data_IF_032213054209
#
_entry.id   IF_032213054209
#
_cell.length_a   1.000
_cell.length_b   1.000
_cell.length_c   1.000
_cell.angle_alpha   90.00
_cell.angle_beta   90.00
_cell.angle_gamma   90.00
#
_symmetry.space_group_name_H-M   'P 1'
#
loop_
_entity.id
_entity.type
_entity.pdbx_description
1 polymer ?
#
# COMPACT_ATOMS: atom_id res chain seq x y z
N UNK A 1 10.00 -1.30 -49.72
CA UNK A 1 9.07 0.25 -49.83
C UNK A 1 7.63 0.50 -49.93
N UNK A 2 7.08 1.04 -48.99
CA UNK A 2 5.23 0.68 -49.23
C UNK A 2 4.54 -0.24 -47.78
N UNK A 3 4.63 0.33 -46.82
CA UNK A 3 3.62 0.42 -45.94
C UNK A 3 3.92 1.18 -44.68
N UNK A 4 4.39 2.23 -44.52
CA UNK A 4 4.16 3.11 -43.14
C UNK A 4 3.30 4.40 -43.40
N UNK A 5 1.88 4.42 -43.66
CA UNK A 5 0.99 5.69 -43.36
C UNK A 5 -0.14 5.03 -43.28
N UNK A 6 -0.96 4.80 -42.52
CA UNK A 6 -2.50 4.60 -42.09
C UNK A 6 -2.46 4.58 -40.32
N UNK A 7 -1.92 5.18 -39.65
CA UNK A 7 -2.33 5.84 -38.01
C UNK A 7 -2.82 7.17 -37.53
N UNK A 8 -2.52 8.12 -38.46
CA UNK A 8 -2.77 9.58 -37.87
C UNK A 8 -4.18 9.88 -38.92
N UNK A 9 -5.46 9.67 -37.96
CA UNK A 9 -6.63 10.35 -38.69
C UNK A 9 -8.07 9.88 -37.28
N UNK A 10 -8.08 9.58 -36.07
CA UNK A 10 -9.09 9.52 -35.34
C UNK A 10 -9.05 10.64 -34.20
N UNK A 11 -8.67 11.91 -34.37
CA UNK A 11 -8.94 12.91 -33.41
C UNK A 11 -9.99 14.17 -34.06
N UNK A 12 -10.74 13.78 -34.25
CA UNK A 12 -11.61 14.52 -34.81
C UNK A 12 -13.26 15.33 -33.87
N UNK A 13 -12.89 15.84 -33.11
CA UNK A 13 -14.07 17.01 -32.94
C UNK A 13 -15.61 16.18 -31.96
N UNK A 14 -15.93 16.51 -30.91
CA UNK A 14 -17.11 16.61 -30.49
C UNK A 14 -17.05 18.01 -29.68
N UNK A 15 -18.23 18.85 -29.83
CA UNK A 15 -17.91 20.48 -29.26
C UNK A 15 -19.26 19.84 -27.75
N UNK A 16 -18.22 21.00 -26.98
CA UNK A 16 -18.51 21.69 -26.41
C UNK A 16 -20.37 21.36 -25.58
N UNK A 17 -20.23 20.95 -24.43
CA UNK A 17 -21.06 20.71 -23.18
C UNK A 17 -20.48 21.04 -21.70
N UNK A 18 -20.76 21.99 -21.30
CA UNK A 18 -20.28 22.65 -20.34
C UNK A 18 -20.70 21.21 -19.20
N UNK A 19 -19.83 20.45 -18.47
CA UNK A 19 -19.92 19.98 -17.55
C UNK A 19 -19.06 19.53 -16.59
N UNK A 20 -18.41 20.75 -15.93
CA UNK A 20 -17.28 20.25 -14.81
C UNK A 20 -17.04 19.15 -14.50
N UNK A 21 -16.03 17.96 -15.42
CA UNK A 21 -15.68 17.22 -15.10
C UNK A 21 -14.70 17.69 -13.73
N UNK A 22 -15.22 17.47 -12.73
CA UNK A 22 -14.17 17.54 -11.58
C UNK A 22 -13.21 16.36 -12.05
N UNK A 23 -11.93 16.58 -12.58
CA UNK A 23 -10.83 15.30 -12.80
C UNK A 23 -10.35 15.20 -11.36
N UNK A 24 -11.21 14.02 -10.28
CA UNK A 24 -10.74 13.75 -9.30
C UNK A 24 -8.97 12.87 -9.54
N UNK A 25 -8.17 13.82 -9.57
CA UNK A 25 -6.93 13.61 -9.18
C UNK A 25 -6.19 12.52 -8.72
N UNK A 26 -6.30 11.23 -9.37
CA UNK A 26 -6.07 9.70 -8.70
C UNK A 26 -4.47 9.65 -8.59
N UNK A 27 -4.20 9.98 -7.75
CA UNK A 27 -2.45 9.52 -7.47
C UNK A 27 -2.17 8.93 -8.56
N UNK A 28 -1.21 8.96 -8.97
CA UNK A 28 -0.50 7.53 -9.69
C UNK A 28 -0.34 6.02 -8.82
N UNK A 29 -0.39 4.95 -9.23
CA UNK A 29 0.10 4.00 -8.33
C UNK A 29 1.59 3.96 -7.93
N UNK A 30 2.46 4.56 -8.90
CA UNK A 30 3.62 4.72 -8.86
C UNK A 30 4.06 5.85 -7.86
N UNK A 31 3.03 6.98 -7.64
CA UNK A 31 3.94 7.78 -6.55
C UNK A 31 3.58 7.31 -5.18
N UNK A 32 2.67 6.36 -4.68
CA UNK A 32 2.53 5.71 -3.72
C UNK A 32 2.69 4.51 -3.13
N UNK A 33 3.69 3.36 -4.42
CA UNK A 33 4.30 2.50 -3.90
C UNK A 33 5.84 2.64 -4.65
N UNK A 34 5.93 3.76 -5.03
CA UNK A 34 7.42 3.65 -5.85
C UNK A 34 7.39 3.49 -7.21
N UNK A 35 8.29 3.30 -8.17
CA UNK A 35 8.73 3.20 -8.97
C UNK A 35 9.55 2.26 -9.26
N UNK A 36 10.36 2.13 -10.73
CA UNK A 36 11.61 0.82 -10.76
C UNK A 36 11.59 -0.84 -9.97
N UNK A 37 12.20 -0.91 -9.46
CA UNK A 37 12.75 -2.24 -8.53
C UNK A 37 11.61 -1.87 -7.54
N UNK A 38 11.35 -1.18 -7.14
CA UNK A 38 10.22 -1.53 -5.94
C UNK A 38 9.00 -1.95 -6.42
N UNK A 39 8.07 -0.89 -7.38
CA UNK A 39 7.19 -1.68 -8.22
C UNK A 39 7.57 -3.50 -8.92
N UNK A 40 8.55 -3.24 -9.40
CA UNK A 40 8.81 -4.67 -9.57
C UNK A 40 9.03 -5.71 -8.84
N UNK A 41 9.55 -5.21 -7.72
CA UNK A 41 9.29 -6.20 -6.26
C UNK A 41 8.12 -6.32 -5.75
N UNK A 42 7.15 -5.16 -5.68
CA UNK A 42 5.33 -5.82 -5.88
C UNK A 42 5.18 -6.40 -7.18
N UNK A 43 5.18 -5.85 -7.89
CA UNK A 43 4.46 -6.89 -9.14
C UNK A 43 4.67 -8.24 -9.42
N UNK A 44 5.76 -8.71 -8.70
CA UNK A 44 6.59 -10.03 -8.77
C UNK A 44 7.01 -10.78 -7.21
N UNK A 45 5.93 -10.20 -6.27
CA UNK A 45 6.04 -11.01 -5.15
C UNK A 45 6.27 -12.09 -4.53
N UNK A 46 5.59 -12.86 -5.83
CA UNK A 46 6.02 -14.38 -5.97
C UNK A 46 7.23 -14.25 -5.69
N UNK A 47 8.14 -14.11 -6.08
CA UNK A 47 9.55 -14.33 -6.60
C UNK A 47 10.60 -13.37 -4.96
N UNK A 48 10.00 -12.94 -4.32
CA UNK A 48 10.47 -11.90 -3.05
C UNK A 48 11.26 -13.44 -2.50
N UNK A 49 12.25 -13.07 -1.89
CA UNK A 49 12.76 -14.35 -1.08
C UNK A 49 12.35 -14.15 0.34
N UNK A 50 12.14 -13.21 1.00
CA UNK A 50 11.49 -13.10 2.24
C UNK A 50 10.03 -12.01 1.85
N UNK A 51 8.92 -12.65 2.15
CA UNK A 51 7.49 -11.82 2.48
C UNK A 51 6.62 -12.36 3.87
N UNK A 52 7.19 -11.14 4.71
CA UNK A 52 6.62 -11.65 5.68
C UNK A 52 5.04 -10.24 6.39
N UNK A 53 4.63 -10.46 7.87
CA UNK A 53 3.91 -9.44 7.88
C UNK A 53 3.72 -9.62 9.92
N UNK A 54 3.84 -8.85 10.54
CA UNK A 54 3.65 -8.00 11.71
C UNK A 54 2.60 -7.16 12.01
N UNK A 55 2.07 -7.70 13.25
CA UNK A 55 1.78 -7.14 13.71
C UNK A 55 2.27 -5.75 14.50
N UNK A 56 2.22 -4.16 14.71
CA UNK A 56 2.77 -3.13 15.09
C UNK A 56 1.75 -2.53 15.95
N UNK A 57 2.39 -1.73 17.08
CA UNK A 57 1.81 -0.58 18.03
C UNK A 57 0.89 0.41 17.33
N UNK A 58 -0.43 0.55 17.17
CA UNK A 58 -0.95 1.21 16.83
C UNK A 58 -1.36 2.02 18.05
N UNK A 59 -0.68 2.19 19.28
CA UNK A 59 -0.67 3.52 20.26
C UNK A 59 -0.41 4.36 19.69
N UNK A 60 -0.21 5.91 20.66
CA UNK A 60 0.31 6.96 20.41
C UNK A 60 1.34 6.32 21.00
N UNK A 61 2.31 6.76 20.06
CA UNK A 61 3.77 7.42 20.46
C UNK A 61 4.07 7.48 21.50
N UNK A 62 3.39 8.50 22.72
CA UNK A 62 3.69 9.34 23.51
C UNK A 62 3.54 8.17 25.01
N UNK A 63 3.17 6.99 24.96
CA UNK A 63 3.48 6.04 25.69
C UNK A 63 3.82 4.64 25.45
N UNK A 64 5.03 4.79 26.24
CA UNK A 64 6.32 3.79 26.42
C UNK A 64 5.94 2.94 25.51
N UNK A 65 7.21 3.04 24.45
CA UNK A 65 8.14 2.22 23.46
C UNK A 65 8.42 0.88 24.46
N UNK A 66 7.69 -0.33 24.29
CA UNK A 66 7.52 -1.18 25.33
C UNK A 66 8.93 -2.01 24.74
N UNK A 67 9.20 -2.06 23.33
CA UNK A 67 10.22 -2.81 23.19
C UNK A 67 11.43 -1.88 21.97
N UNK A 68 12.01 -0.96 22.99
CA UNK A 68 12.95 -0.91 22.28
C UNK A 68 14.50 -1.42 21.93
N UNK A 69 14.70 -1.44 20.03
CA UNK A 69 15.05 -2.38 19.61
C UNK A 69 14.35 -3.55 18.70
N UNK A 70 13.22 -3.49 19.17
CA UNK A 70 12.42 -4.25 17.83
C UNK A 70 11.24 -3.20 16.84
N UNK A 71 11.66 -2.59 15.65
CA UNK A 71 10.85 -1.53 15.39
C UNK A 71 10.99 -1.51 13.88
N UNK A 72 9.79 -1.58 13.72
CA UNK A 72 9.65 -1.03 11.55
C UNK A 72 9.25 0.39 11.35
N UNK A 73 10.55 1.28 11.14
CA UNK A 73 10.20 2.78 11.00
C UNK A 73 9.25 3.62 12.28
N UNK A 74 10.16 3.30 13.66
CA UNK A 74 9.47 3.58 14.78
C UNK A 74 8.35 3.69 15.30
N UNK A 75 8.13 2.48 15.16
CA UNK A 75 6.61 1.58 15.60
C UNK A 75 7.08 -0.15 15.93
N UNK A 76 6.56 -0.28 17.17
CA UNK A 76 7.26 -1.24 18.09
C UNK A 76 6.60 -2.20 17.53
N UNK A 77 7.35 -3.81 17.04
CA UNK A 77 6.69 -4.52 16.54
C UNK A 77 6.57 -5.06 17.97
N UNK A 78 5.16 -6.04 17.93
CA UNK A 78 3.95 -7.02 18.96
C UNK A 78 4.06 -7.87 18.46
N UNK A 79 4.16 -8.63 17.27
CA UNK A 79 4.07 -10.26 17.28
C UNK A 79 5.79 -10.76 16.48
N UNK A 80 6.20 -12.00 16.38
CA UNK A 80 6.83 -12.72 15.35
C UNK A 80 6.18 -12.31 14.10
N UNK A 81 7.46 -12.53 13.05
CA UNK A 81 7.29 -12.50 11.71
C UNK A 81 6.32 -13.64 11.13
N UNK A 82 5.24 -12.72 10.66
CA UNK A 82 4.67 -14.27 9.65
C UNK A 82 4.73 -14.50 8.49
N UNK A 83 5.11 -15.78 8.17
CA UNK A 83 5.60 -15.88 6.50
C UNK A 83 4.39 -15.56 6.04
N UNK A 84 3.90 -14.69 4.60
CA UNK A 84 2.93 -14.54 3.77
C UNK A 84 3.11 -15.93 2.63
N UNK A 85 1.81 -16.60 3.00
CA UNK A 85 1.81 -17.78 1.12
C UNK A 85 1.85 -17.01 0.34
N UNK A 86 2.18 -18.23 -0.79
CA UNK A 86 1.84 -17.12 -2.40
C UNK A 86 0.37 -17.04 -3.15
N UNK A 87 -0.43 -17.54 -2.39
CA UNK A 87 -1.87 -16.95 -2.72
C UNK A 87 -1.70 -15.75 -1.83
N UNK A 88 -2.28 -15.30 -0.49
CA UNK A 88 -1.42 -14.33 0.08
C UNK A 88 -0.67 -13.13 -0.21
N UNK A 89 0.04 -13.78 -1.07
CA UNK A 89 1.20 -12.59 -1.69
C UNK A 89 0.78 -11.92 -3.04
N UNK A 90 -0.34 -12.70 -3.99
CA UNK A 90 -0.70 -12.70 -4.86
C UNK A 90 -1.85 -11.33 -4.73
N UNK A 91 -2.36 -11.83 -3.86
CA UNK A 91 -3.79 -10.87 -3.18
C UNK A 91 -3.26 -9.53 -2.59
N UNK A 92 -2.16 -9.33 -2.05
CA UNK A 92 -1.66 -8.13 -1.45
C UNK A 92 -0.62 -7.43 -2.98
N UNK A 93 -0.02 -8.39 -3.50
CA UNK A 93 -0.01 -7.32 -4.85
C UNK A 93 -0.73 -6.65 -5.79
N UNK A 94 -2.54 -7.63 -5.65
CA UNK A 94 -3.37 -7.42 -6.61
C UNK A 94 -3.71 -5.74 -6.03
N UNK A 95 -3.90 -5.79 -4.85
CA UNK A 95 -4.42 -4.85 -4.14
C UNK A 95 -3.61 -3.70 -4.09
N UNK A 96 -1.95 -3.66 -3.51
CA UNK A 96 -1.04 -2.66 -3.87
C UNK A 96 -0.98 -2.24 -5.45
N UNK A 97 -1.18 -2.94 -6.46
CA UNK A 97 -1.29 -2.61 -7.76
C UNK A 97 -2.30 -1.82 -8.14
N UNK A 98 -3.85 -2.08 -7.38
CA UNK A 98 -4.93 -1.57 -8.35
C UNK A 98 -5.35 0.28 -7.90
N UNK A 99 -5.22 0.85 -8.78
CA UNK A 99 -5.56 2.05 -8.71
C UNK A 99 -6.57 2.32 -8.18
N UNK A 100 -7.39 1.59 -8.11
CA UNK A 100 -9.11 1.79 -7.14
C UNK A 100 -8.97 1.64 -5.46
N UNK A 101 -7.83 1.09 -5.09
CA UNK A 101 -7.47 0.98 -3.56
C UNK A 101 -7.20 2.31 -3.40
N UNK A 102 -6.83 3.25 -3.73
CA UNK A 102 -6.78 4.67 -3.19
C UNK A 102 -7.30 5.91 -3.65
N UNK A 103 -7.53 6.71 -2.77
CA UNK A 103 -8.22 7.91 -2.81
C UNK A 103 -7.44 9.35 -2.46
N UNK A 104 -7.70 10.48 -2.59
CA UNK A 104 -7.34 11.43 -2.02
C UNK A 104 -8.55 11.41 -0.97
N UNK A 105 -7.83 12.50 -0.11
CA UNK A 105 -9.11 13.65 1.18
C UNK A 105 -9.28 14.41 0.45
N UNK A 106 -10.44 15.41 -0.09
CA UNK A 106 -10.60 16.47 -0.26
C UNK A 106 -10.42 17.84 1.01
N UNK A 107 -10.32 17.04 2.07
CA UNK A 107 -9.91 17.95 3.45
C UNK A 107 -9.14 17.32 4.02
N UNK A 108 -7.85 18.08 4.63
CA UNK A 108 -6.38 16.99 5.59
C UNK A 108 -7.53 16.57 6.34
N UNK A 109 -6.92 14.99 6.58
CA UNK A 109 -7.66 14.71 8.05
C UNK A 109 -6.58 14.54 8.94
N UNK A 110 -6.78 14.88 10.22
CA UNK A 110 -5.90 15.14 11.09
C UNK A 110 -6.12 14.10 12.09
N UNK A 111 -5.49 12.38 11.55
CA UNK A 111 -5.43 11.70 12.07
C UNK A 111 -3.70 11.29 12.46
N UNK A 112 -3.42 11.30 13.62
CA UNK A 112 -1.85 10.36 13.38
C UNK A 112 -1.78 9.43 12.99
N UNK A 113 -1.36 8.95 12.00
CA UNK A 113 -0.73 7.86 11.62
C UNK A 113 -0.02 6.83 12.29
N UNK A 114 -0.85 6.03 13.07
CA UNK A 114 -1.04 4.83 13.59
C UNK A 114 -0.87 3.33 12.71
N UNK A 115 -0.64 2.96 12.30
CA UNK A 115 -0.50 1.56 11.47
C UNK A 115 -0.38 0.56 12.44
N UNK A 116 -1.65 -0.48 12.43
CA UNK A 116 -1.54 -1.68 12.94
C UNK A 116 -0.43 -3.20 12.37
N UNK A 117 -0.38 -3.13 11.20
CA UNK A 117 0.27 -3.68 10.91
C UNK A 117 1.53 -3.27 9.98
N UNK A 118 2.28 -4.19 9.30
CA UNK A 118 3.63 -3.76 8.01
C UNK A 118 3.80 -5.24 8.04
N UNK A 119 3.69 -4.82 6.31
CA UNK A 119 4.18 -5.72 5.40
C UNK A 119 5.66 -6.17 4.79
N UNK A 120 6.44 -6.86 5.12
CA UNK A 120 7.91 -6.59 4.62
C UNK A 120 8.31 -7.61 3.50
N UNK A 121 9.06 -7.03 2.57
CA UNK A 121 9.42 -8.18 1.85
C UNK A 121 10.56 -7.72 1.05
N UNK A 122 11.46 -8.50 0.65
CA UNK A 122 12.70 -8.23 -0.15
C UNK A 122 13.19 -9.35 -1.02
N UNK A 123 13.72 -9.16 -2.35
CA UNK A 123 14.44 -10.18 -3.35
C UNK A 123 16.13 -10.46 -2.52
N UNK A 124 16.47 -9.64 -1.24
CA UNK A 124 17.57 -9.75 -0.80
C UNK A 124 18.66 -8.65 -1.44
N UNK A 125 17.92 -7.43 -2.08
CA UNK A 125 19.31 -6.42 -2.22
C UNK A 125 17.86 -5.43 -1.82
N UNK A 126 16.72 -5.43 -2.46
CA UNK A 126 15.77 -4.48 -1.96
C UNK A 126 15.32 -5.08 -0.55
N UNK A 127 14.87 -4.05 0.20
CA UNK A 127 13.22 -4.74 1.49
C UNK A 127 12.76 -3.09 0.90
N UNK A 128 11.25 -3.37 0.97
CA UNK A 128 10.17 -2.76 1.12
C UNK A 128 9.55 -3.00 2.44
N UNK A 129 8.86 -2.57 2.98
CA UNK A 129 8.03 -2.08 3.90
C UNK A 129 6.54 -1.07 3.26
N UNK A 130 5.82 -1.73 3.73
CA UNK A 130 4.19 -1.12 3.70
C UNK A 130 3.26 -1.42 5.84
N UNK A 131 3.43 -0.15 5.36
CA UNK A 131 2.77 0.67 6.70
C UNK A 131 1.01 0.53 6.50
N UNK A 132 0.42 0.31 7.33
CA UNK A 132 -1.52 -0.25 7.13
C UNK A 132 -2.04 0.48 8.29
N UNK A 133 -2.63 1.80 8.39
CA UNK A 133 -3.01 2.19 9.81
C UNK A 133 -4.55 2.22 8.90
N UNK A 134 -5.84 1.17 9.56
CA UNK A 134 -6.72 1.39 9.77
C UNK A 134 -7.81 2.32 9.80
N UNK A 135 -7.55 2.72 11.15
CA UNK A 135 -8.36 3.92 11.60
C UNK A 135 -8.04 5.04 10.83
N UNK A 136 -7.11 5.47 10.41
CA UNK A 136 -6.76 6.52 9.34
C UNK A 136 -7.13 6.28 7.59
N UNK A 137 -7.32 4.87 7.67
CA UNK A 137 -7.24 4.54 5.89
C UNK A 137 -6.15 5.21 4.71
N UNK A 138 -4.75 5.27 5.87
CA UNK A 138 -3.47 5.37 5.62
C UNK A 138 -2.65 4.35 5.31
N UNK A 139 -1.88 4.20 4.21
CA UNK A 139 -1.08 3.37 4.20
C UNK A 139 0.58 4.41 3.55
N UNK A 140 1.89 3.96 4.26
CA UNK A 140 2.76 4.34 3.86
C UNK A 140 4.07 3.48 3.23
N UNK A 141 4.34 3.55 1.67
CA UNK A 141 5.67 2.94 1.86
C UNK A 141 6.98 3.05 2.21
N UNK A 142 8.11 2.37 2.42
CA UNK A 142 9.08 3.01 2.14
C UNK A 142 10.10 1.49 1.34
N UNK A 143 11.56 2.01 1.22
CA UNK A 143 12.59 0.84 0.39
C UNK A 143 13.49 1.72 1.07
N UNK A 144 14.21 0.70 1.29
CA UNK A 144 15.31 0.43 1.97
C UNK A 144 15.42 1.57 3.05
N UNK A 145 14.61 1.71 4.07
CA UNK A 145 14.06 2.28 5.29
C UNK A 145 13.78 4.04 4.80
N UNK A 146 13.89 4.40 3.56
CA UNK A 146 13.37 5.89 3.30
C UNK A 146 11.63 5.60 3.04
N UNK A 147 10.48 6.65 3.29
CA UNK A 147 9.08 6.70 2.53
C UNK A 147 9.13 6.98 1.39
N UNK A 148 8.90 5.73 0.01
CA UNK A 148 8.81 6.20 -1.18
C UNK A 148 7.14 6.29 -1.69
N UNK A 149 5.95 6.99 -0.42
CA UNK A 149 5.36 7.16 -0.95
C UNK A 149 3.99 6.77 0.15
N UNK A 150 2.68 7.17 0.06
CA UNK A 150 1.51 7.60 1.22
C UNK A 150 0.62 7.90 0.63
N UNK A 151 -0.79 7.09 0.94
CA UNK A 151 -1.62 7.69 0.52
C UNK A 151 -2.87 6.87 1.30
N UNK A 152 -4.25 7.86 0.97
CA UNK A 152 -5.05 6.79 1.45
C UNK A 152 -5.56 5.63 0.78
N UNK A 153 -6.18 5.00 1.38
CA UNK A 153 -6.71 3.65 0.85
C UNK A 153 -8.78 3.49 1.41
N UNK A 154 -8.94 2.60 0.43
CA UNK A 154 -11.03 2.03 0.69
C UNK A 154 -10.51 0.53 0.41
N UNK A 155 -9.95 0.32 0.29
CA UNK A 155 -9.83 -1.43 -0.02
C UNK A 155 -10.50 -2.06 1.15
N UNK A 156 -11.63 -2.68 0.68
CA UNK A 156 -12.10 -4.10 1.53
C UNK A 156 -11.68 -4.95 1.62
N UNK A 157 -10.90 -5.24 0.27
CA UNK A 157 -10.05 -6.76 0.42
C UNK A 157 -8.75 -6.67 0.87
N UNK A 158 -8.30 -5.48 1.73
CA UNK A 158 -7.16 -5.27 2.55
C UNK A 158 -7.34 -5.52 3.17
N UNK A 159 -8.71 -5.26 4.24
CA UNK A 159 -9.03 -5.52 5.45
C UNK A 159 -9.28 -7.38 5.63
N UNK A 160 -9.99 -7.55 4.28
CA UNK A 160 -10.08 -9.12 4.77
C UNK A 160 -9.13 -9.88 4.31
N UNK A 161 -7.94 -9.93 3.54
CA UNK A 161 -6.51 -10.38 3.58
C UNK A 161 -5.80 -10.05 5.40
N UNK A 162 -5.78 -9.19 5.88
CA UNK A 162 -5.63 -9.00 7.01
C UNK A 162 -6.31 -9.46 8.09
N UNK A 163 -7.72 -9.70 8.45
CA UNK A 163 -8.02 -10.82 9.02
C UNK A 163 -7.54 -12.29 8.73
N UNK A 164 -7.42 -12.92 7.81
CA UNK A 164 -6.78 -13.98 7.41
C UNK A 164 -5.73 -14.02 7.83
N UNK A 165 -4.57 -13.25 7.73
CA UNK A 165 -3.38 -13.17 8.42
C UNK A 165 -3.18 -13.48 9.89
N UNK A 166 -4.06 -12.57 10.35
CA UNK A 166 -4.70 -12.18 11.52
C UNK A 166 -5.77 -13.39 12.99
N UNK A 167 -5.71 -14.33 11.95
CA UNK A 167 -7.24 -15.18 12.86
C UNK A 167 -7.41 -14.71 14.29
N UNK A 168 -6.74 -14.61 15.39
CA UNK A 168 -6.63 -14.90 16.42
C UNK A 168 -6.27 -13.53 16.96
N UNK A 169 -6.23 -12.48 16.60
CA UNK A 169 -5.97 -10.92 17.26
C UNK A 169 -7.39 -10.81 17.23
N UNK A 170 -7.60 -10.43 18.44
CA UNK A 170 -8.91 -9.53 18.59
C UNK A 170 -9.33 -8.38 17.98
N UNK A 171 -8.09 -7.45 18.56
CA UNK A 171 -8.13 -6.01 17.50
C UNK A 171 -8.21 -5.78 16.26
N UNK A 172 -7.47 -6.68 14.90
CA UNK A 172 -7.31 -7.16 14.29
C UNK A 172 -9.11 -7.52 13.90
N UNK A 173 -9.65 -8.22 14.71
CA UNK A 173 -10.96 -9.25 13.92
C UNK A 173 -11.86 -8.15 14.11
N UNK A 174 -11.92 -7.12 14.84
CA UNK A 174 -12.77 -6.37 15.43
C UNK A 174 -12.84 -5.16 14.11
N UNK A 175 -11.66 -4.77 13.60
CA UNK A 175 -11.71 -3.71 12.80
C UNK A 175 -12.91 -4.11 11.45
N UNK A 176 -13.76 -2.81 11.11
CA UNK A 176 -14.44 -2.31 10.22
C UNK A 176 -14.25 -2.01 8.68
#
# INVERSE_FOLDING_TARGET
MRQALFNYLKCLVIPFLMGGLVACDTKSVESIIGTGEVRTLITELHKAKKCEVYRVDDSYPEGNRINKGNEIHGFSVLSEARPIKDDERKALSQILLNPNTYFEHSVPVDCGFRPGIAFRFSDGIIEVDVLVCFSCRELRCYSTGKLVGESHFKSPEMLVLTKKLFPDDKNIQALK
#
